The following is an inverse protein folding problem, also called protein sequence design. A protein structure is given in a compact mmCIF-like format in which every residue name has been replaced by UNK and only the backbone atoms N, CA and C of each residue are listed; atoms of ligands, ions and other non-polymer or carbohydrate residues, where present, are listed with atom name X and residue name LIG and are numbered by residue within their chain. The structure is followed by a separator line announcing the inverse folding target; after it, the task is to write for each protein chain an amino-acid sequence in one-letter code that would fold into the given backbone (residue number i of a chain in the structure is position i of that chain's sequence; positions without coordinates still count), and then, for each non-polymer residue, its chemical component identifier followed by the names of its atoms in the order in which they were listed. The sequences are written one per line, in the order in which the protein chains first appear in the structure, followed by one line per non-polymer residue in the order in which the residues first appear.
data_IF_014904107488
#
_entry.id   IF_014904107488
#
_cell.length_a   1.000
_cell.length_b   1.000
_cell.length_c   1.000
_cell.angle_alpha   90.00
_cell.angle_beta   90.00
_cell.angle_gamma   90.00
#
_symmetry.space_group_name_H-M   'P 1'
#
loop_
_entity.id
_entity.type
_entity.pdbx_description
1 polymer ?
#
# COMPACT_ATOMS: atom_id res chain seq x y z
N UNK A 1 11.11 -15.17 3.74
CA UNK A 1 10.30 -15.60 4.32
C UNK A 1 10.02 -17.43 4.11
N UNK A 2 9.68 -17.71 5.39
CA UNK A 2 9.14 -19.13 5.06
C UNK A 2 8.19 -20.02 4.71
N UNK A 3 8.42 -20.77 3.67
CA UNK A 3 7.39 -21.16 2.76
C UNK A 3 6.92 -22.54 3.62
N UNK A 4 5.57 -23.57 3.97
CA UNK A 4 5.52 -24.30 4.34
C UNK A 4 6.34 -25.82 3.44
N UNK A 5 6.30 -26.81 4.12
CA UNK A 5 7.06 -27.68 4.10
C UNK A 5 6.80 -28.40 2.43
N UNK A 6 7.42 -28.43 1.52
CA UNK A 6 6.97 -29.42 0.47
C UNK A 6 6.13 -28.33 -0.24
N UNK A 7 5.48 -26.85 -0.32
CA UNK A 7 4.93 -25.93 -0.64
C UNK A 7 6.26 -25.50 -2.26
N UNK A 8 7.59 -25.07 -2.30
CA UNK A 8 8.10 -24.88 -2.92
C UNK A 8 8.49 -25.77 -3.76
N UNK A 9 8.50 -27.44 -3.50
CA UNK A 9 8.66 -28.23 -4.52
C UNK A 9 7.50 -28.68 -5.93
N UNK A 10 6.05 -28.09 -5.36
CA UNK A 10 4.77 -28.21 -5.89
C UNK A 10 4.52 -26.87 -6.56
N UNK A 11 4.99 -25.66 -6.36
CA UNK A 11 4.72 -24.65 -7.46
C UNK A 11 5.47 -24.37 -8.64
N UNK A 12 4.91 -22.82 -9.03
CA UNK A 12 6.08 -22.39 -9.89
C UNK A 12 6.26 -21.10 -9.26
N UNK A 13 7.64 -20.88 -9.56
CA UNK A 13 7.95 -19.63 -8.62
C UNK A 13 8.36 -18.55 -10.45
N UNK A 14 7.69 -17.39 -9.82
CA UNK A 14 7.76 -16.02 -10.97
C UNK A 14 8.56 -15.16 -9.98
N UNK A 15 9.41 -14.56 -10.86
CA UNK A 15 10.13 -13.46 -10.31
C UNK A 15 9.88 -12.00 -11.00
N UNK A 16 8.80 -11.24 -9.88
CA UNK A 16 8.62 -9.98 -9.93
C UNK A 16 9.34 -8.86 -10.06
N UNK A 17 9.39 -7.40 -11.32
CA UNK A 17 10.03 -6.85 -11.25
C UNK A 17 9.58 -5.20 -10.90
N UNK A 18 10.12 -4.02 -10.11
CA UNK A 18 9.38 -3.48 -9.94
C UNK A 18 9.85 -2.44 -11.53
N UNK A 19 8.71 -1.69 -12.08
CA UNK A 19 8.86 -0.75 -13.48
C UNK A 19 9.84 0.09 -12.65
N UNK A 20 11.30 -0.05 -13.84
CA UNK A 20 12.60 1.09 -14.13
C UNK A 20 12.13 2.49 -13.87
N UNK A 21 11.10 2.99 -14.53
CA UNK A 21 10.56 3.96 -14.82
C UNK A 21 10.24 5.05 -13.99
N UNK A 22 10.71 5.91 -13.64
CA UNK A 22 10.31 7.16 -12.96
C UNK A 22 8.72 7.72 -14.03
N UNK A 23 7.51 6.94 -13.71
CA UNK A 23 6.63 7.89 -13.82
C UNK A 23 6.24 8.27 -15.76
N UNK A 24 6.62 8.10 -16.51
CA UNK A 24 6.51 9.30 -17.49
C UNK A 24 6.42 7.96 -19.01
N UNK A 25 6.89 6.79 -19.04
CA UNK A 25 7.00 6.29 -20.10
C UNK A 25 5.88 5.20 -20.13
N UNK A 26 4.95 5.69 -21.36
CA UNK A 26 3.98 4.90 -21.54
C UNK A 26 3.64 3.65 -21.98
N UNK A 27 4.97 2.49 -21.67
CA UNK A 27 5.23 1.89 -22.13
C UNK A 27 6.08 1.15 -21.55
N UNK A 28 5.90 0.66 -19.91
CA UNK A 28 6.47 0.09 -19.11
C UNK A 28 5.71 -1.43 -19.57
N UNK A 29 6.88 -2.71 -20.06
CA UNK A 29 6.30 -4.12 -20.25
C UNK A 29 7.39 -4.50 -19.33
N UNK A 30 6.93 -5.74 -18.77
CA UNK A 30 7.92 -6.93 -17.80
C UNK A 30 7.19 -8.02 -18.52
N UNK A 31 8.18 -9.35 -18.88
CA UNK A 31 7.60 -10.84 -19.01
C UNK A 31 8.44 -11.46 -17.82
N UNK A 32 7.96 -12.16 -17.15
CA UNK A 32 8.12 -13.35 -16.46
C UNK A 32 8.06 -14.55 -17.72
N UNK A 33 8.61 -15.68 -16.64
CA UNK A 33 8.43 -16.82 -17.68
C UNK A 33 7.29 -17.09 -18.05
N UNK A 34 5.98 -16.29 -17.69
CA UNK A 34 4.81 -16.85 -17.68
C UNK A 34 3.74 -16.12 -18.04
N UNK A 35 4.08 -14.89 -17.43
CA UNK A 35 3.02 -13.91 -17.58
C UNK A 35 3.78 -12.60 -18.03
N UNK A 36 3.48 -11.56 -18.40
CA UNK A 36 3.87 -10.15 -18.91
C UNK A 36 2.71 -9.30 -18.46
N UNK A 37 3.34 -8.38 -17.91
CA UNK A 37 3.18 -7.06 -17.40
C UNK A 37 3.08 -5.97 -18.49
N UNK A 38 1.89 -4.95 -18.66
CA UNK A 38 2.12 -4.19 -19.78
C UNK A 38 0.96 -3.06 -19.14
N UNK A 39 0.81 -2.09 -19.88
CA UNK A 39 0.30 -0.36 -20.33
C UNK A 39 -0.14 -0.11 -18.72
N UNK A 40 1.55 -0.32 -18.26
CA UNK A 40 1.71 0.74 -16.35
C UNK A 40 1.26 1.99 -16.45
N UNK A 41 -0.19 2.46 -15.73
CA UNK A 41 -0.45 3.75 -16.04
C UNK A 41 -0.32 3.81 -14.72
N UNK A 42 0.41 5.47 -14.37
CA UNK A 42 -0.28 5.79 -12.94
C UNK A 42 -0.56 7.34 -12.95
N UNK A 43 -1.74 7.98 -12.10
CA UNK A 43 -1.91 9.25 -12.37
C UNK A 43 -1.81 9.52 -10.87
N UNK A 44 -2.01 10.54 -10.62
CA UNK A 44 -2.53 11.35 -9.43
C UNK A 44 -4.33 11.19 -9.21
N UNK A 45 -4.74 10.28 -8.60
CA UNK A 45 -6.21 10.69 -8.42
C UNK A 45 -6.67 12.33 -8.32
N UNK A 46 -8.23 12.82 -8.50
CA UNK A 46 -8.26 13.63 -8.29
C UNK A 46 -8.96 13.46 -6.64
N UNK A 47 -8.33 13.80 -6.08
CA UNK A 47 -9.01 14.32 -4.61
C UNK A 47 -9.87 15.25 -4.34
N UNK A 48 -11.17 15.15 -4.30
CA UNK A 48 -11.96 15.78 -4.24
C UNK A 48 -11.74 15.99 -2.75
N UNK A 49 -11.58 17.35 -2.29
CA UNK A 49 -10.76 18.20 -0.95
C UNK A 49 -11.98 18.07 -0.27
N UNK A 50 -12.28 17.25 0.82
CA UNK A 50 -13.35 17.20 2.11
C UNK A 50 -12.16 17.33 3.06
N UNK A 51 -11.10 18.86 3.39
CA UNK A 51 -10.79 19.36 4.59
C UNK A 51 -12.19 19.56 5.39
N UNK A 52 -12.10 19.01 6.81
CA UNK A 52 -12.92 19.28 7.74
C UNK A 52 -11.96 20.55 8.51
N UNK A 53 -11.77 21.58 8.80
CA UNK A 53 -10.86 22.45 10.03
C UNK A 53 -11.32 22.19 10.43
N UNK A 54 -10.62 21.67 11.58
CA UNK A 54 -11.51 22.23 13.23
C UNK A 54 -10.17 22.89 13.98
N UNK A 55 -10.55 24.39 13.99
CA UNK A 55 -9.73 25.43 14.99
C UNK A 55 -10.06 25.30 15.98
N UNK A 56 -9.10 25.25 16.98
CA UNK A 56 -9.36 24.99 18.56
C UNK A 56 -8.68 26.09 19.05
N UNK A 57 -8.97 27.50 18.89
CA UNK A 57 -7.79 28.35 19.40
C UNK A 57 -8.95 28.87 20.64
N UNK A 58 -8.02 28.66 22.21
CA UNK A 58 -8.73 29.02 23.73
C UNK A 58 -8.78 28.27 24.32
N UNK A 59 -7.50 28.34 25.59
CA UNK A 59 -7.99 27.30 26.49
C UNK A 59 -8.95 26.95 27.31
N UNK A 60 -9.07 25.72 26.77
CA UNK A 60 -9.58 24.55 28.36
C UNK A 60 -9.50 23.12 27.67
N UNK A 61 -9.72 22.32 28.94
CA UNK A 61 -9.45 21.20 29.15
C UNK A 61 -8.59 20.11 27.85
N UNK A 62 -7.16 19.81 28.07
CA UNK A 62 -6.74 18.44 27.54
C UNK A 62 -6.72 17.82 28.50
N UNK A 63 -7.56 17.04 29.12
CA UNK A 63 -7.50 15.66 29.60
C UNK A 63 -6.23 14.63 29.06
N UNK A 64 -5.16 15.08 29.27
CA UNK A 64 -3.98 14.11 29.33
C UNK A 64 -3.12 13.66 30.29
N UNK A 65 -3.01 12.57 30.79
CA UNK A 65 -2.38 11.75 31.98
C UNK A 65 -0.70 12.70 32.50
N UNK A 66 -0.77 12.53 33.79
CA UNK A 66 0.44 12.20 34.44
C UNK A 66 1.48 13.09 34.49
N UNK A 67 2.04 13.63 35.25
CA UNK A 67 3.41 14.06 36.02
C UNK A 67 4.31 15.85 36.06
N UNK A 68 4.63 15.15 34.39
CA UNK A 68 5.47 16.51 34.14
C UNK A 68 4.97 17.90 33.64
N UNK A 69 4.12 18.55 33.84
CA UNK A 69 3.20 19.69 32.92
C UNK A 69 2.84 20.80 33.93
N UNK A 70 3.42 20.60 35.18
CA UNK A 70 2.74 21.71 36.11
C UNK A 70 3.87 22.97 35.95
N UNK A 71 5.49 22.94 35.98
CA UNK A 71 6.06 23.18 35.69
C UNK A 71 6.46 23.67 34.37
N UNK A 72 6.20 23.33 33.00
CA UNK A 72 6.02 23.75 32.00
C UNK A 72 4.87 24.76 31.46
N UNK A 73 3.41 24.38 31.88
CA UNK A 73 2.71 25.16 32.40
C UNK A 73 2.88 26.46 32.86
N UNK A 74 3.65 26.73 33.80
CA UNK A 74 3.82 27.87 34.68
C UNK A 74 5.05 28.57 33.56
N UNK A 75 5.92 28.22 32.90
CA UNK A 75 6.91 28.45 32.57
C UNK A 75 6.46 29.60 31.22
N UNK A 76 5.26 28.77 30.68
CA UNK A 76 4.71 29.23 29.21
C UNK A 76 4.08 30.40 29.28
N UNK A 77 3.46 30.65 30.35
CA UNK A 77 2.52 31.90 31.13
C UNK A 77 3.69 32.83 31.73
N UNK A 78 4.38 32.66 31.86
CA UNK A 78 5.55 33.85 32.56
C UNK A 78 6.52 34.29 31.26
N UNK A 79 6.19 33.72 29.99
CA UNK A 79 7.50 34.02 28.98
C UNK A 79 6.67 34.06 27.78
N UNK A 80 5.46 34.32 28.22
CA UNK A 80 4.28 35.16 26.91
C UNK A 80 4.41 34.28 25.79
N UNK A 81 4.54 32.96 26.08
CA UNK A 81 4.77 32.16 24.91
C UNK A 81 3.12 31.50 23.95
N UNK A 82 2.45 32.23 23.49
CA UNK A 82 1.62 31.62 22.63
C UNK A 82 1.67 30.48 21.20
N UNK A 83 1.25 29.20 22.14
CA UNK A 83 1.37 28.02 21.20
C UNK A 83 -0.72 27.71 20.76
N UNK A 84 -0.17 28.05 19.15
CA UNK A 84 -1.55 27.57 18.86
C UNK A 84 -1.46 26.36 18.09
N UNK A 85 -2.17 25.19 18.48
CA UNK A 85 -2.42 23.85 17.88
C UNK A 85 -3.67 23.89 17.32
N UNK A 86 -3.57 23.70 15.62
CA UNK A 86 -4.46 23.54 14.32
C UNK A 86 -3.91 21.93 14.23
N UNK A 87 -5.30 21.59 14.56
CA UNK A 87 -5.34 19.67 13.79
C UNK A 87 -6.44 19.74 12.62
N UNK A 88 -5.53 19.18 11.62
CA UNK A 88 -6.46 18.78 10.17
C UNK A 88 -6.24 17.83 10.06
N UNK A 89 -7.67 17.02 9.51
CA UNK A 89 -7.61 15.58 8.65
C UNK A 89 -7.85 16.42 7.49
N UNK A 90 -6.86 15.04 6.79
CA UNK A 90 -7.32 15.45 5.39
C UNK A 90 -6.93 13.68 4.74
N UNK A 91 -7.33 13.59 3.80
CA UNK A 91 -7.39 12.70 2.85
C UNK A 91 -6.29 13.12 1.73
N UNK A 92 -5.02 12.29 1.83
CA UNK A 92 -3.67 13.74 1.30
C UNK A 92 -3.72 13.09 0.38
N UNK A 93 -3.80 11.98 -0.34
CA UNK A 93 -2.91 11.44 -1.26
C UNK A 93 -3.75 10.16 -1.86
N UNK A 94 -4.56 10.36 -3.28
CA UNK A 94 -4.95 9.06 -3.82
C UNK A 94 -4.05 8.73 -4.99
N UNK A 95 -3.89 7.91 -5.00
CA UNK A 95 -2.61 7.31 -6.58
C UNK A 95 -4.03 6.31 -7.38
N UNK A 96 -4.09 6.60 -8.26
CA UNK A 96 -4.25 5.40 -9.32
C UNK A 96 -3.57 5.29 -10.32
N UNK A 97 -3.59 3.57 -9.90
CA UNK A 97 -2.58 2.81 -11.07
C UNK A 97 -3.47 1.98 -11.97
N UNK A 98 -2.96 1.85 -13.31
CA UNK A 98 -3.53 0.45 -14.19
C UNK A 98 -2.87 -0.29 -14.66
N UNK A 99 -3.07 -1.59 -15.19
CA UNK A 99 -2.19 -2.31 -16.13
C UNK A 99 -2.93 -3.61 -16.36
N UNK A 100 -2.25 -3.98 -17.11
CA UNK A 100 -2.27 -5.45 -17.81
C UNK A 100 -1.52 -6.61 -17.56
N UNK A 101 -2.51 -8.02 -17.19
CA UNK A 101 -1.30 -9.01 -17.69
C UNK A 101 -2.27 -9.62 -18.25
N UNK A 102 -1.00 -10.58 -18.87
CA UNK A 102 -1.34 -11.55 -19.73
C UNK A 102 -0.62 -12.86 -20.02
N UNK A 103 -0.73 -14.28 -20.57
CA UNK A 103 0.50 -14.82 -20.32
C UNK A 103 1.62 -14.42 -21.63
N UNK A 104 2.65 -15.15 -20.88
CA UNK A 104 4.31 -14.21 -21.88
C UNK A 104 4.32 -15.12 -23.44
N UNK A 105 3.43 -16.13 -23.86
CA UNK A 105 3.26 -16.95 -24.90
C UNK A 105 3.14 -16.00 -25.59
N UNK A 106 1.96 -15.28 -26.04
CA UNK A 106 1.42 -14.01 -26.66
C UNK A 106 2.43 -13.15 -26.96
N UNK A 107 3.82 -13.04 -26.50
CA UNK A 107 4.53 -12.00 -27.08
C UNK A 107 5.73 -12.33 -28.50
N UNK A 108 5.76 -13.42 -28.64
CA UNK A 108 6.74 -14.34 -29.44
C UNK A 108 5.90 -14.43 -30.53
N UNK A 109 4.37 -14.54 -31.03
CA UNK A 109 4.05 -14.88 -32.32
C UNK A 109 3.03 -13.89 -33.30
N UNK A 110 3.47 -12.64 -32.55
CA UNK A 110 2.97 -11.42 -33.29
C UNK A 110 3.36 -10.63 -34.54
N UNK A 111 3.78 -11.79 -35.27
CA UNK A 111 4.47 -11.45 -36.45
C UNK A 111 3.35 -11.78 -37.84
N UNK A 112 2.66 -12.31 -37.91
CA UNK A 112 2.21 -13.02 -39.02
C UNK A 112 0.31 -12.97 -39.11
N UNK A 113 -0.49 -13.76 -37.81
CA UNK A 113 -1.30 -14.40 -37.62
C UNK A 113 -2.30 -13.28 -37.74
N UNK A 114 -3.56 -12.71 -38.28
CA UNK A 114 -4.49 -11.67 -38.38
C UNK A 114 -5.28 -12.54 -37.40
N UNK A 115 -5.39 -13.62 -37.53
CA UNK A 115 -6.96 -13.99 -36.57
C UNK A 115 -7.18 -13.78 -35.08
N UNK A 116 -8.62 -13.11 -34.86
CA UNK A 116 -9.02 -12.64 -34.03
C UNK A 116 -9.02 -13.88 -33.11
N UNK A 117 -8.50 -13.89 -31.94
CA UNK A 117 -8.14 -14.97 -31.10
C UNK A 117 -8.02 -14.54 -29.91
N UNK A 118 -8.82 -14.34 -28.90
CA UNK A 118 -8.84 -14.35 -27.61
C UNK A 118 -8.31 -13.22 -27.17
N UNK A 119 -8.65 -11.88 -27.25
CA UNK A 119 -8.82 -10.79 -26.16
C UNK A 119 -9.22 -11.49 -24.43
N UNK A 120 -9.76 -12.95 -24.37
CA UNK A 120 -10.35 -12.90 -23.24
C UNK A 120 -9.14 -13.50 -21.93
N UNK A 121 -7.83 -13.39 -22.32
CA UNK A 121 -6.57 -13.71 -21.50
C UNK A 121 -6.21 -12.81 -20.89
N UNK A 122 -6.35 -11.80 -21.07
CA UNK A 122 -6.07 -10.51 -20.28
C UNK A 122 -6.90 -10.14 -19.20
N UNK A 123 -6.03 -10.13 -18.17
CA UNK A 123 -6.45 -8.93 -16.32
C UNK A 123 -6.49 -8.15 -17.00
N UNK A 124 -6.82 -7.11 -16.55
CA UNK A 124 -7.24 -5.66 -16.66
C UNK A 124 -7.30 -5.50 -14.94
N UNK A 125 -6.86 -4.10 -14.91
CA UNK A 125 -6.10 -4.25 -13.52
C UNK A 125 -6.62 -2.48 -13.34
N UNK A 126 -7.23 -2.04 -12.61
CA UNK A 126 -7.41 -0.61 -12.09
C UNK A 126 -7.49 -0.44 -10.19
N UNK A 127 -6.40 0.21 -9.62
CA UNK A 127 -6.23 -0.03 -8.72
C UNK A 127 -6.64 1.82 -8.46
N UNK A 128 -6.74 2.29 -7.05
CA UNK A 128 -6.52 3.43 -6.01
C UNK A 128 -6.04 3.10 -4.80
N UNK A 129 -5.13 4.05 -4.59
CA UNK A 129 -4.32 3.56 -3.08
C UNK A 129 -4.53 4.99 -2.51
N UNK A 130 -4.84 4.80 -1.30
CA UNK A 130 -4.48 6.06 -0.59
C UNK A 130 -4.34 5.85 1.07
N UNK A 131 -4.72 7.60 1.39
CA UNK A 131 -4.34 7.82 3.06
C UNK A 131 -4.96 8.92 3.71
N UNK A 132 -5.08 8.15 5.25
CA UNK A 132 -5.31 9.60 6.25
C UNK A 132 -4.56 9.81 6.85
N UNK A 133 -4.16 11.26 7.11
CA UNK A 133 -3.45 12.12 7.90
C UNK A 133 -4.42 13.04 8.76
N UNK A 134 -3.37 12.41 10.17
CA UNK A 134 -3.73 13.89 11.06
C UNK A 134 -2.46 14.74 11.06
N UNK A 135 -3.24 15.91 10.49
CA UNK A 135 -1.66 16.75 10.34
C UNK A 135 -1.78 17.98 11.61
N UNK A 136 -0.36 18.30 12.45
CA UNK A 136 -0.49 19.02 13.59
C UNK A 136 0.44 19.99 13.37
N UNK A 137 -0.48 21.15 12.92
CA UNK A 137 0.21 22.44 13.20
C UNK A 137 0.45 23.10 14.58
N UNK A 138 1.90 23.05 14.69
CA UNK A 138 1.88 24.43 15.90
C UNK A 138 2.71 25.05 15.56
N UNK A 139 2.61 25.97 15.66
CA UNK A 139 3.09 27.62 15.60
C UNK A 139 3.08 28.16 16.78
N UNK A 140 4.62 28.56 16.74
CA UNK A 140 5.25 29.51 18.34
C UNK A 140 5.84 30.53 18.42
N UNK A 141 5.53 31.30 18.84
CA UNK A 141 5.75 32.38 18.78
C UNK A 141 6.54 33.00 19.98
N UNK A 142 8.04 33.24 19.85
CA UNK A 142 8.79 33.52 21.52
C UNK A 142 9.97 34.94 20.75
N UNK A 143 9.72 35.63 21.55
CA UNK A 143 11.00 36.56 22.01
C UNK A 143 11.89 35.71 21.91
N UNK A 144 12.74 36.71 20.82
CA UNK A 144 14.36 36.18 21.04
C UNK A 144 14.84 37.21 21.66
N UNK A 145 16.64 36.96 22.22
CA UNK A 145 17.08 37.51 23.02
C UNK A 145 17.85 38.76 22.93
N UNK A 146 16.61 39.47 21.83
CA UNK A 146 16.71 40.97 21.20
C UNK A 146 15.37 41.64 21.42
N UNK A 147 14.52 41.00 21.88
CA UNK A 147 13.28 41.35 21.74
C UNK A 147 12.17 41.17 20.60
N UNK A 148 12.49 40.90 19.27
CA UNK A 148 12.37 40.27 18.30
C UNK A 148 11.40 38.63 18.14
N UNK A 149 10.26 38.79 18.10
CA UNK A 149 9.03 37.66 18.02
C UNK A 149 10.05 37.01 16.63
N UNK A 150 10.40 35.59 17.04
CA UNK A 150 10.87 34.53 16.42
C UNK A 150 9.69 33.57 16.40
N UNK A 151 8.84 33.86 15.04
CA UNK A 151 8.16 32.41 14.85
C UNK A 151 8.35 31.14 14.02
N UNK A 152 8.63 30.16 14.83
CA UNK A 152 8.60 28.60 14.33
C UNK A 152 6.92 27.98 14.14
N UNK A 153 7.55 26.88 13.16
CA UNK A 153 6.19 26.30 12.58
C UNK A 153 6.77 25.14 12.49
N UNK A 154 6.00 24.06 13.37
CA UNK A 154 6.72 22.52 13.52
C UNK A 154 4.96 22.10 12.71
N UNK A 155 4.97 21.41 11.73
CA UNK A 155 4.22 20.43 11.27
C UNK A 155 4.66 18.94 10.99
N UNK A 156 3.94 18.03 11.92
CA UNK A 156 3.68 16.78 12.90
C UNK A 156 2.92 15.97 11.72
N UNK A 157 3.22 15.30 10.99
CA UNK A 157 2.07 14.27 10.18
C UNK A 157 2.31 12.67 10.85
N UNK A 158 0.66 12.45 11.15
CA UNK A 158 0.55 10.76 11.55
C UNK A 158 -0.34 10.47 10.65
N UNK A 159 0.02 9.51 10.24
CA UNK A 159 -0.83 8.10 9.30
C UNK A 159 -1.44 7.72 9.83
N UNK A 160 -2.99 7.96 9.94
CA UNK A 160 -4.34 7.30 10.62
C UNK A 160 -4.57 6.06 10.02
N UNK A 161 -5.01 6.14 8.72
CA UNK A 161 -5.65 5.04 7.66
C UNK A 161 -5.04 4.67 6.43
N UNK A 162 -4.90 3.19 5.86
CA UNK A 162 -4.17 3.50 4.57
C UNK A 162 -5.10 2.47 4.37
N UNK A 163 -5.54 2.37 2.71
CA UNK A 163 -6.10 1.46 1.77
C UNK A 163 -5.26 1.27 0.23
N UNK A 164 -6.25 0.14 -0.26
CA UNK A 164 -5.95 0.10 -1.53
C UNK A 164 -7.19 -0.53 -1.75
N UNK A 165 -7.25 -0.43 -3.07
CA UNK A 165 -9.10 -1.01 -3.85
C UNK A 165 -8.72 -1.26 -5.05
N UNK A 166 -8.43 -2.45 -5.13
CA UNK A 166 -8.47 -2.84 -7.31
C UNK A 166 -9.52 -3.78 -7.52
N UNK A 167 -10.27 -3.28 -8.44
CA UNK A 167 -10.48 -4.03 -9.89
C UNK A 167 -9.45 -4.76 -10.52
N UNK A 168 -10.00 -6.04 -10.69
CA UNK A 168 -9.39 -6.83 -11.55
C UNK A 168 -9.94 -7.52 -12.36
N UNK A 169 -10.77 -7.76 -13.55
CA UNK A 169 -11.50 -7.74 -14.53
C UNK A 169 -11.07 -9.21 -15.45
N UNK A 170 -11.12 -10.42 -14.58
CA UNK A 170 -10.87 -11.50 -16.02
C UNK A 170 -12.05 -11.98 -16.48
N UNK A 171 -12.14 -12.68 -17.72
CA UNK A 171 -13.21 -12.98 -18.25
C UNK A 171 -15.04 -12.92 -17.92
N UNK A 172 -15.27 -11.52 -17.83
CA UNK A 172 -16.24 -10.94 -17.38
C UNK A 172 -16.36 -11.34 -16.10
N UNK A 173 -15.60 -11.62 -14.92
CA UNK A 173 -15.72 -11.84 -13.56
C UNK A 173 -15.35 -10.62 -13.26
N UNK A 174 -15.19 -9.62 -12.36
CA UNK A 174 -14.77 -8.91 -11.57
C UNK A 174 -14.58 -9.12 -10.48
N UNK A 175 -13.07 -9.13 -9.84
CA UNK A 175 -12.64 -9.27 -8.43
C UNK A 175 -12.26 -8.16 -7.79
N UNK A 176 -12.64 -7.87 -6.42
CA UNK A 176 -11.57 -6.61 -5.71
C UNK A 176 -11.32 -7.10 -4.68
N UNK A 177 -9.67 -6.78 -4.88
CA UNK A 177 -8.85 -6.90 -4.19
C UNK A 177 -9.07 -5.69 -3.30
N UNK A 178 -9.18 -5.99 -1.54
CA UNK A 178 -8.63 -4.77 -0.74
C UNK A 178 -7.36 -4.82 0.39
N UNK A 179 -7.27 -3.91 0.42
CA UNK A 179 -5.70 -3.62 1.43
C UNK A 179 -6.51 -2.54 2.55
N UNK A 180 -6.48 -2.73 3.85
CA UNK A 180 -6.89 -1.87 4.82
C UNK A 180 -6.16 -2.02 6.53
N UNK A 181 -5.71 -0.58 6.32
CA UNK A 181 -5.33 -0.95 7.99
C UNK A 181 -5.36 0.59 8.67
N UNK A 182 -6.81 0.69 9.71
CA UNK A 182 -6.48 1.53 10.73
C UNK A 182 -5.35 1.40 11.27
N UNK A 183 -4.71 3.00 11.73
CA UNK A 183 -3.77 2.90 12.76
C UNK A 183 -2.89 1.66 13.27
N UNK A 184 -2.92 1.73 14.27
CA UNK A 184 -1.98 0.15 14.90
C UNK A 184 -2.86 -1.54 14.56
N UNK A 185 -3.92 -1.48 14.14
CA UNK A 185 -4.33 -2.67 13.37
C UNK A 185 -3.64 -3.47 12.44
N UNK A 186 -3.83 -4.82 12.56
CA UNK A 186 -2.87 -6.12 11.46
C UNK A 186 -3.40 -5.73 10.30
N UNK A 187 -2.87 -5.58 9.08
CA UNK A 187 -3.21 -5.15 7.72
C UNK A 187 -4.28 -6.25 7.61
N UNK A 188 -5.76 -5.91 6.93
CA UNK A 188 -6.56 -6.66 6.37
C UNK A 188 -6.09 -6.87 4.90
N UNK A 189 -6.08 -8.38 4.13
CA UNK A 189 -6.16 -8.33 3.19
C UNK A 189 -6.77 -9.58 2.30
N UNK A 190 -7.96 -9.01 1.17
CA UNK A 190 -8.74 -9.40 0.85
C UNK A 190 -9.00 -9.83 -0.48
N UNK A 191 -9.03 -10.60 -1.25
CA UNK A 191 -9.49 -11.00 -2.74
C UNK A 191 -10.99 -11.50 -3.13
N UNK A 192 -11.81 -10.79 -3.41
CA UNK A 192 -12.82 -11.45 -3.48
C UNK A 192 -13.76 -11.47 -4.73
N UNK A 193 -14.55 -12.48 -5.71
CA UNK A 193 -15.20 -11.87 -6.42
C UNK A 193 -16.40 -11.18 -6.45
N UNK A 194 -16.72 -10.10 -6.78
CA UNK A 194 -17.82 -9.56 -7.28
C UNK A 194 -19.26 -10.60 -7.32
N UNK A 195 -20.07 -10.05 -6.66
CA UNK A 195 -21.22 -10.95 -6.27
C UNK A 195 -21.99 -11.54 -7.76
N UNK A 196 -21.31 -12.63 -7.97
CA UNK A 196 -21.81 -13.56 -8.62
C UNK A 196 -22.80 -14.69 -8.44
N UNK A 197 -23.98 -14.52 -9.11
CA UNK A 197 -25.26 -15.40 -8.07
C UNK A 197 -24.87 -16.97 -8.16
N UNK A 198 -24.27 -17.45 -6.67
CA UNK A 198 -24.06 -18.80 -6.60
C UNK A 198 -23.12 -19.20 -6.16
N UNK A 199 -21.81 -18.58 -6.07
CA UNK A 199 -20.93 -19.45 -5.85
C UNK A 199 -20.04 -17.72 -5.44
N UNK A 200 -19.71 -16.89 -4.24
CA UNK A 200 -18.26 -16.90 -3.67
C UNK A 200 -17.22 -17.36 -3.47
N UNK A 201 -16.45 -17.41 -4.50
CA UNK A 201 -14.83 -17.44 -4.36
C UNK A 201 -14.11 -16.23 -3.59
N UNK A 202 -13.71 -16.33 -2.55
CA UNK A 202 -13.02 -15.48 -2.04
C UNK A 202 -11.35 -16.27 -1.26
N UNK A 203 -10.74 -15.40 -1.42
CA UNK A 203 -8.98 -15.83 -1.18
C UNK A 203 -8.19 -15.10 0.10
N UNK A 204 -8.15 -15.61 0.84
CA UNK A 204 -7.79 -15.25 2.29
C UNK A 204 -6.11 -15.02 2.22
N UNK A 205 -5.59 -13.66 2.55
CA UNK A 205 -4.50 -13.18 2.49
C UNK A 205 -3.75 -12.93 3.91
N UNK A 206 -3.30 -13.89 4.14
CA UNK A 206 -2.08 -13.57 5.66
C UNK A 206 -0.79 -13.27 5.48
N UNK A 207 -0.33 -12.22 6.11
CA UNK A 207 1.02 -11.80 6.42
C UNK A 207 1.95 -12.74 6.99
N UNK A 208 2.95 -13.39 6.06
CA UNK A 208 4.02 -14.10 7.17
C UNK A 208 5.43 -12.87 7.57
N UNK A 209 5.04 -13.02 9.03
CA UNK A 209 6.04 -11.97 9.88
C UNK A 209 7.27 -11.84 9.62
N UNK A 210 7.85 -11.05 8.89
CA UNK A 210 9.20 -10.81 8.93
C UNK A 210 10.11 -11.22 10.63
N UNK A 211 10.85 -12.17 10.87
CA UNK A 211 11.27 -11.61 12.47
C UNK A 211 12.24 -10.16 12.17
N UNK A 212 11.69 -9.46 13.16
CA UNK A 212 12.03 -8.19 14.06
C UNK A 212 13.34 -8.08 13.17
N UNK A 213 13.44 -6.79 12.95
CA UNK A 213 15.12 -6.74 12.73
C UNK A 213 15.36 -5.42 13.80
N UNK A 214 16.66 -5.77 14.04
CA UNK A 214 17.63 -5.07 14.77
C UNK A 214 18.17 -3.78 14.06
N UNK A 215 17.80 -2.62 14.65
CA UNK A 215 18.09 -1.15 14.56
C UNK A 215 18.54 -0.67 16.07
N UNK A 216 20.15 -0.18 15.92
CA UNK A 216 20.19 0.66 17.16
C UNK A 216 20.58 -0.55 18.59
N UNK A 217 20.26 -2.22 18.40
CA UNK A 217 20.49 -2.69 19.43
C UNK A 217 19.03 -3.11 19.75
N UNK A 218 17.91 -2.24 18.89
CA UNK A 218 16.83 -2.65 19.77
C UNK A 218 15.56 -3.63 18.50
N UNK A 219 14.96 -4.56 18.36
CA UNK A 219 14.23 -4.68 17.83
C UNK A 219 13.06 -3.91 17.33
N UNK A 220 12.79 -3.97 16.41
CA UNK A 220 11.75 -2.99 15.77
C UNK A 220 10.84 -3.54 14.79
N UNK A 221 9.21 -3.10 14.71
CA UNK A 221 8.84 -3.38 13.92
C UNK A 221 9.01 -2.35 12.48
N UNK A 222 8.85 -3.00 11.05
CA UNK A 222 9.13 -1.87 10.03
C UNK A 222 7.92 -1.27 9.77
N UNK A 223 8.05 0.52 9.16
CA UNK A 223 7.24 0.74 8.92
C UNK A 223 6.22 1.03 8.02
N UNK A 224 5.51 -0.11 7.81
CA UNK A 224 4.64 0.03 6.67
C UNK A 224 4.30 -0.08 5.36
N UNK A 225 3.15 -1.00 4.16
CA UNK A 225 2.37 -1.83 4.70
C UNK A 225 2.83 -3.25 4.82
N UNK A 226 4.19 -3.71 4.41
CA UNK A 226 4.63 -4.35 3.68
C UNK A 226 6.08 -4.71 4.69
N UNK A 227 6.78 -3.86 4.35
CA UNK A 227 8.44 -3.60 5.13
C UNK A 227 8.71 -4.09 6.25
N UNK A 228 7.51 -5.18 7.08
CA UNK A 228 8.02 -5.93 8.54
C UNK A 228 7.42 -7.22 8.26
N UNK A 229 6.48 -7.61 6.72
CA UNK A 229 6.00 -9.01 6.87
C UNK A 229 7.12 -9.26 5.76
N UNK A 230 7.93 -10.76 5.86
CA UNK A 230 8.52 -11.23 4.98
C UNK A 230 8.11 -11.87 3.62
N UNK A 231 6.48 -11.81 4.12
CA UNK A 231 6.13 -11.71 2.49
C UNK A 231 4.36 -11.99 3.17
N UNK A 232 3.55 -13.13 1.97
CA UNK A 232 1.99 -13.18 2.07
C UNK A 232 1.89 -14.33 1.65
N UNK A 233 0.91 -15.00 1.86
CA UNK A 233 0.45 -16.09 1.84
C UNK A 233 -1.65 -16.19 1.50
N UNK A 234 -1.02 -17.08 0.07
CA UNK A 234 -2.65 -16.66 -0.25
C UNK A 234 -3.51 -17.95 -0.16
N UNK A 235 -4.56 -17.97 0.77
CA UNK A 235 -5.59 -19.31 1.17
C UNK A 235 -6.33 -19.07 0.13
N UNK A 236 -7.35 -20.39 -0.58
CA UNK A 236 -8.51 -20.58 -0.64
C UNK A 236 -9.11 -21.90 -0.07
N UNK A 237 -10.49 -21.35 0.87
CA UNK A 237 -10.55 -21.87 2.12
C UNK A 237 -9.31 -22.37 2.78
N UNK A 238 -8.58 -23.48 3.14
CA UNK A 238 -7.67 -24.02 3.92
C UNK A 238 -6.52 -24.51 3.30
N UNK A 239 -6.23 -24.38 1.97
CA UNK A 239 -5.41 -24.77 0.70
C UNK A 239 -4.68 -23.25 0.70
N UNK A 240 -3.37 -23.41 1.25
CA UNK A 240 -2.50 -22.52 0.01
C UNK A 240 -2.34 -22.79 -1.11
N UNK A 241 -2.50 -21.60 -1.58
CA UNK A 241 -2.43 -21.74 -3.30
C UNK A 241 -1.70 -21.02 -3.57
N UNK A 242 -1.00 -19.59 -3.27
CA UNK A 242 0.03 -18.90 -3.22
C UNK A 242 1.04 -17.97 -2.19
N UNK A 243 1.87 -18.13 -2.88
CA UNK A 243 2.45 -16.94 -1.45
C UNK A 243 3.60 -15.65 -2.42
N UNK A 244 3.71 -14.90 -1.54
CA UNK A 244 4.71 -13.49 -2.26
C UNK A 244 5.90 -13.51 -1.43
N UNK A 245 6.70 -13.29 -1.77
CA UNK A 245 7.90 -12.59 -0.63
C UNK A 245 8.31 -11.49 -1.18
N UNK A 246 8.64 -10.96 0.03
CA UNK A 246 9.40 -9.53 -0.20
C UNK A 246 10.66 -9.31 -0.22
N UNK A 247 10.89 -10.55 0.14
CA UNK A 247 12.46 -10.80 0.90
C UNK A 247 13.70 -10.94 -0.58
N UNK A 248 15.32 -10.30 -0.43
CA UNK A 248 15.67 -10.78 -1.55
C UNK A 248 15.86 -9.19 -2.00
N UNK A 249 16.55 -9.25 -3.54
CA UNK A 249 16.75 -8.43 -4.31
C UNK A 249 15.62 -8.29 -5.57
N UNK A 250 14.85 -9.13 -5.64
CA UNK A 250 13.68 -9.73 -6.43
C UNK A 250 12.40 -10.05 -6.17
N UNK A 251 11.02 -9.34 -5.79
CA UNK A 251 10.17 -10.25 -4.73
C UNK A 251 9.90 -11.23 -5.74
N UNK A 252 9.24 -12.23 -5.18
CA UNK A 252 9.24 -13.55 -5.98
C UNK A 252 7.67 -14.37 -5.11
N UNK A 253 7.30 -14.56 -6.49
CA UNK A 253 5.70 -15.37 -6.20
C UNK A 253 5.61 -16.91 -6.57
N UNK A 254 5.64 -17.32 -5.29
CA UNK A 254 5.16 -19.27 -6.12
C UNK A 254 3.50 -19.54 -5.86
N UNK A 255 3.14 -20.11 -6.89
CA UNK A 255 1.89 -20.64 -7.57
C UNK A 255 1.52 -22.05 -7.77
N UNK A 256 0.73 -22.46 -6.73
CA UNK A 256 0.35 -23.77 -6.69
C UNK A 256 0.47 -24.38 -8.34
N UNK A 257 1.54 -25.44 -8.45
CA UNK A 257 0.89 -26.04 -9.97
C UNK A 257 -0.32 -26.74 -10.14
N UNK A 258 -0.89 -27.07 -8.81
CA UNK A 258 -2.64 -27.63 -9.35
C UNK A 258 -3.18 -26.81 -9.74
N UNK A 259 -2.90 -25.52 -9.47
CA UNK A 259 -4.33 -24.45 -9.71
C UNK A 259 -4.58 -24.17 -11.05
N UNK A 260 -5.67 -23.51 -11.66
CA UNK A 260 -6.12 -23.46 -12.66
C UNK A 260 -5.11 -21.78 -13.47
N UNK A 261 -4.98 -22.47 -14.42
CA UNK A 261 -4.15 -21.06 -15.42
C UNK A 261 -4.85 -19.73 -15.19
N UNK A 262 -5.75 -19.52 -15.09
CA UNK A 262 -6.53 -18.45 -14.87
C UNK A 262 -6.49 -18.31 -13.36
N UNK A 263 -6.44 -18.91 -12.13
CA UNK A 263 -6.64 -18.54 -10.56
C UNK A 263 -5.03 -17.88 -10.35
N UNK A 264 -4.07 -18.77 -11.18
CA UNK A 264 -2.37 -18.39 -11.32
C UNK A 264 -2.36 -17.00 -11.76
N UNK A 265 -3.16 -16.28 -12.97
CA UNK A 265 -3.20 -15.31 -13.72
C UNK A 265 -3.62 -14.14 -12.30
N UNK A 266 -4.67 -14.49 -11.99
CA UNK A 266 -5.40 -13.59 -11.20
C UNK A 266 -4.48 -13.63 -9.77
N UNK A 267 -4.08 -14.37 -9.70
CA UNK A 267 -3.24 -14.46 -7.93
C UNK A 267 -1.93 -13.86 -8.56
N UNK A 268 -1.15 -14.23 -9.49
CA UNK A 268 0.06 -12.88 -10.05
C UNK A 268 -0.51 -11.20 -10.42
N UNK A 269 -1.82 -11.01 -10.71
CA UNK A 269 -2.28 -9.53 -10.83
C UNK A 269 -2.20 -9.26 -9.18
N UNK A 270 -3.19 -9.85 -8.47
CA UNK A 270 -3.09 -9.18 -7.27
C UNK A 270 -2.18 -9.05 -6.49
N UNK A 271 -1.20 -10.37 -7.33
CA UNK A 271 0.27 -9.81 -5.93
C UNK A 271 0.85 -8.67 -6.57
N UNK A 272 1.21 -8.68 -7.91
CA UNK A 272 1.62 -7.56 -8.59
C UNK A 272 1.14 -6.10 -8.10
N UNK A 273 0.09 -5.96 -7.78
CA UNK A 273 -1.10 -5.09 -7.43
C UNK A 273 -0.11 -4.76 -6.04
N UNK A 274 0.12 -5.28 -5.17
CA UNK A 274 0.43 -5.50 -3.73
C UNK A 274 1.79 -4.73 -3.90
N UNK A 275 2.49 -5.50 -4.31
CA UNK A 275 3.34 -4.83 -4.41
C UNK A 275 4.07 -3.63 -5.43
N UNK A 276 3.11 -3.22 -6.34
CA UNK A 276 3.01 -1.78 -6.78
C UNK A 276 2.13 -1.10 -5.63
N UNK A 277 1.30 -1.08 -4.70
CA UNK A 277 1.18 -0.65 -3.76
C UNK A 277 2.27 0.10 -2.47
N UNK A 278 3.05 -1.25 -2.16
CA UNK A 278 4.23 -1.45 -1.81
C UNK A 278 5.93 -0.40 -2.16
N UNK A 279 5.70 -0.36 -3.54
CA UNK A 279 6.63 0.22 -4.56
C UNK A 279 6.45 1.73 -4.65
N UNK A 280 5.06 2.33 -4.41
CA UNK A 280 4.63 3.50 -4.63
C UNK A 280 4.49 4.04 -3.20
N UNK A 281 4.57 3.39 -1.97
CA UNK A 281 4.18 4.02 -0.46
C UNK A 281 5.22 4.88 -0.32
N UNK A 282 6.36 4.55 -0.42
CA UNK A 282 7.89 5.43 -0.35
C UNK A 282 7.63 6.68 -0.55
N UNK A 283 7.49 6.50 -2.37
CA UNK A 283 7.72 7.23 -2.86
C UNK A 283 6.68 8.49 -2.87
N UNK A 284 5.54 8.30 -1.82
CA UNK A 284 4.42 9.15 -1.24
C UNK A 284 4.87 9.77 -0.71
N UNK A 285 6.07 9.19 0.39
CA UNK A 285 5.95 9.88 2.13
C UNK A 285 7.05 10.62 1.29
N UNK A 286 7.33 10.79 0.46
CA UNK A 286 8.70 11.57 -0.01
C UNK A 286 8.24 13.14 -0.47
N UNK A 287 7.11 12.84 -1.40
CA UNK A 287 6.91 13.89 -2.20
C UNK A 287 6.22 15.06 -1.47
N UNK A 288 6.28 14.65 0.03
CA UNK A 288 5.32 15.64 0.97
C UNK A 288 5.97 16.44 1.97
#
# INVERSE_FOLDING_TARGET
MRLPEGFEIRTQLETLQRPHAQFQDRHFEQASSRFAVRNVAISPARSERHAQQISQSGSNSLQLQNTDRITRLLWDDLLGIQATKRQRYQETIEREFRFQVMPALDMKDKKDTKDTKSISDIVEIQCQAGQYEAIDHLERSAPDGKGKERNSHTTKRQRLDSHLRCELDLDHTTWHLSVDREGEQALQIQLRSAHVVGAQVDFRIQQERASEFLLNGEWRDAPFPFSAAAGLLFFQGDALVAALSFDGRAPKIWLDQKIETRTKQLLFAASYSLLMYDWLDPTWREAL
#
